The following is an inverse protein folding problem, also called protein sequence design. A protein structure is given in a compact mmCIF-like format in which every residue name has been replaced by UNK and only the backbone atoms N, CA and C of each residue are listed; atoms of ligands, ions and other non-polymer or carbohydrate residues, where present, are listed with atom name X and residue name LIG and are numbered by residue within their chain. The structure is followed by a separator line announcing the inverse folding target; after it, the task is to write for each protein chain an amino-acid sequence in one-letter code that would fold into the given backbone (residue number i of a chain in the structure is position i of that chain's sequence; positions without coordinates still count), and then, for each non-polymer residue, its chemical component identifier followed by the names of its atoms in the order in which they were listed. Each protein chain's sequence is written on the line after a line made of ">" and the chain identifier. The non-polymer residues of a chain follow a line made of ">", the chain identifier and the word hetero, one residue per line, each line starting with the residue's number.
data_IF_598301438809
#
_entry.id   IF_598301438809
#
_cell.length_a   1.000
_cell.length_b   1.000
_cell.length_c   1.000
_cell.angle_alpha   90.00
_cell.angle_beta   90.00
_cell.angle_gamma   90.00
#
_symmetry.space_group_name_H-M   'P 1'
#
loop_
_entity.id
_entity.type
_entity.pdbx_description
1 polymer ?
#
# COMPACT_ATOMS: atom_id res chain seq x y z
N UNK A 1 -0.20 -23.31 13.74
CA UNK A 1 1.14 -22.86 12.87
C UNK A 1 1.22 -23.36 11.49
N UNK A 2 -0.09 -24.52 11.53
CA UNK A 2 0.29 -25.27 10.39
C UNK A 2 -0.92 -24.17 8.87
N UNK A 3 -1.28 -23.64 9.30
CA UNK A 3 -2.35 -22.91 8.20
C UNK A 3 -1.59 -21.65 7.72
N UNK A 4 -0.57 -20.64 8.34
CA UNK A 4 -0.07 -19.80 7.72
C UNK A 4 1.01 -20.48 6.82
N UNK A 5 1.90 -21.64 6.73
CA UNK A 5 2.52 -21.98 5.91
C UNK A 5 2.09 -22.20 4.74
N UNK A 6 0.83 -22.63 4.53
CA UNK A 6 -0.09 -23.25 3.68
C UNK A 6 -0.04 -21.83 2.44
N UNK A 7 -1.34 -21.31 3.16
CA UNK A 7 -1.28 -19.93 2.86
C UNK A 7 0.12 -19.43 1.84
N UNK A 8 0.75 -18.65 2.69
CA UNK A 8 2.53 -18.35 2.35
C UNK A 8 2.66 -18.80 1.01
N UNK A 9 2.60 -20.36 0.42
CA UNK A 9 2.97 -21.51 0.00
C UNK A 9 1.98 -20.95 -1.26
N UNK A 10 1.27 -20.19 -1.32
CA UNK A 10 -0.75 -19.91 -2.21
C UNK A 10 -0.29 -18.90 -2.99
N UNK A 11 0.33 -17.77 -2.25
CA UNK A 11 0.08 -16.29 -2.61
C UNK A 11 1.59 -15.92 -3.86
N UNK A 12 3.05 -17.01 -3.65
CA UNK A 12 3.95 -16.88 -4.14
C UNK A 12 3.42 -17.47 -5.29
N UNK A 13 2.93 -18.40 -5.38
CA UNK A 13 2.76 -19.20 -6.25
C UNK A 13 1.85 -18.80 -7.62
N UNK A 14 0.67 -18.33 -6.69
CA UNK A 14 -0.02 -17.11 -7.40
C UNK A 14 0.71 -15.95 -8.21
N UNK A 15 1.55 -15.16 -7.59
CA UNK A 15 2.76 -14.39 -8.34
C UNK A 15 3.23 -14.88 -9.58
N UNK A 16 4.05 -16.10 -9.29
CA UNK A 16 4.65 -17.25 -9.89
C UNK A 16 3.68 -16.90 -11.47
N UNK A 17 2.67 -17.77 -11.40
CA UNK A 17 1.77 -17.55 -12.20
C UNK A 17 1.23 -16.41 -12.85
N UNK A 18 1.19 -15.10 -12.64
CA UNK A 18 0.93 -13.97 -12.96
C UNK A 18 1.75 -13.57 -14.09
N UNK A 19 3.36 -13.76 -12.97
CA UNK A 19 4.55 -13.24 -13.66
C UNK A 19 4.62 -13.31 -15.31
N UNK A 20 4.20 -14.40 -16.03
CA UNK A 20 4.00 -14.77 -17.36
C UNK A 20 3.29 -13.77 -17.88
N UNK A 21 2.39 -13.12 -17.68
CA UNK A 21 1.54 -11.97 -18.31
C UNK A 21 2.18 -10.37 -18.37
N UNK A 22 3.07 -10.35 -17.35
CA UNK A 22 3.65 -9.05 -17.02
C UNK A 22 4.85 -9.50 -18.39
N UNK A 23 5.57 -10.32 -18.30
CA UNK A 23 6.83 -11.02 -19.03
C UNK A 23 6.60 -11.48 -19.75
N UNK A 24 5.42 -11.27 -21.11
CA UNK A 24 5.35 -12.57 -22.35
C UNK A 24 6.74 -12.90 -22.85
N UNK A 25 6.74 -14.26 -23.48
CA UNK A 25 7.29 -14.32 -24.15
C UNK A 25 7.09 -13.92 -25.59
N UNK A 26 8.07 -13.13 -26.82
CA UNK A 26 7.05 -12.93 -28.16
C UNK A 26 7.27 -11.53 -28.28
N UNK A 27 6.63 -10.64 -27.25
CA UNK A 27 6.04 -9.16 -26.74
C UNK A 27 6.91 -8.16 -26.93
N UNK A 28 8.33 -8.19 -27.57
CA UNK A 28 9.00 -7.25 -26.92
C UNK A 28 9.08 -6.18 -26.72
N UNK A 29 7.85 -5.16 -26.76
CA UNK A 29 7.40 -3.90 -26.62
C UNK A 29 7.18 -4.20 -25.09
N UNK A 30 6.44 -5.01 -24.58
CA UNK A 30 5.92 -5.10 -23.10
C UNK A 30 7.44 -5.17 -22.47
N UNK A 31 8.65 -6.09 -22.62
CA UNK A 31 9.63 -6.04 -21.96
C UNK A 31 10.14 -4.48 -22.36
N UNK A 32 10.02 -4.35 -23.04
CA UNK A 32 11.05 -2.35 -23.14
C UNK A 32 10.30 -1.94 -21.77
N UNK A 33 8.84 -1.79 -21.91
CA UNK A 33 8.02 -0.91 -21.18
C UNK A 33 8.43 -1.41 -19.72
N UNK A 34 8.33 -2.75 -19.11
CA UNK A 34 8.57 -3.39 -17.92
C UNK A 34 10.49 -2.63 -17.57
N UNK A 35 11.13 -3.10 -18.77
CA UNK A 35 12.44 -2.55 -17.99
C UNK A 35 12.22 -0.97 -18.04
N UNK A 36 11.52 -0.15 -18.95
CA UNK A 36 11.99 1.29 -18.68
C UNK A 36 10.98 1.49 -16.94
N UNK A 37 10.16 0.90 -17.47
CA UNK A 37 9.39 1.26 -15.75
C UNK A 37 10.15 0.89 -14.34
N UNK A 38 11.27 -0.13 -14.32
CA UNK A 38 11.74 -0.49 -13.46
C UNK A 38 13.12 0.43 -13.20
N UNK A 39 13.81 0.89 -14.40
CA UNK A 39 14.94 1.90 -14.37
C UNK A 39 14.20 3.27 -13.71
N UNK A 40 12.96 3.90 -14.26
CA UNK A 40 11.98 4.78 -13.43
C UNK A 40 12.12 5.00 -12.33
N UNK A 41 11.55 3.44 -11.80
CA UNK A 41 11.19 3.52 -10.37
C UNK A 41 12.99 3.27 -9.45
N UNK A 42 13.77 3.05 -10.00
CA UNK A 42 15.13 2.82 -9.25
C UNK A 42 15.70 3.91 -9.19
N UNK A 43 15.66 4.61 -9.93
CA UNK A 43 15.77 6.26 -10.06
C UNK A 43 14.66 6.96 -8.98
N UNK A 44 13.70 7.12 -9.17
CA UNK A 44 12.90 7.54 -8.26
C UNK A 44 13.36 7.34 -7.08
N UNK A 45 13.21 6.00 -6.44
CA UNK A 45 13.88 5.62 -5.28
C UNK A 45 15.27 6.37 -4.60
N UNK A 46 16.53 6.06 -5.73
CA UNK A 46 17.49 6.80 -5.79
C UNK A 46 17.19 8.11 -5.44
N UNK A 47 16.72 9.42 -6.17
CA UNK A 47 16.52 10.68 -5.76
C UNK A 47 15.48 10.75 -4.89
N UNK A 48 15.00 9.88 -4.76
CA UNK A 48 14.05 10.43 -3.31
C UNK A 48 14.86 9.94 -1.64
N UNK A 49 15.41 8.76 -1.72
CA UNK A 49 16.59 8.67 -1.03
C UNK A 49 18.20 9.67 -0.71
N UNK A 50 18.42 10.14 -1.96
CA UNK A 50 19.26 11.45 -2.14
C UNK A 50 18.58 12.95 -1.76
N UNK A 51 17.69 13.01 -1.44
CA UNK A 51 17.01 13.86 -1.62
C UNK A 51 17.01 14.83 0.23
N UNK A 52 17.46 14.19 1.11
CA UNK A 52 17.69 14.74 2.33
C UNK A 52 19.15 15.39 2.38
N UNK A 53 20.22 15.01 1.40
CA UNK A 53 21.41 15.57 1.63
C UNK A 53 21.71 16.74 1.22
N UNK A 54 20.57 16.91 0.14
CA UNK A 54 20.52 18.75 -0.23
C UNK A 54 19.80 19.41 0.68
N UNK A 55 19.02 19.01 1.98
CA UNK A 55 18.65 19.60 2.71
C UNK A 55 19.44 19.73 3.87
N UNK A 56 20.27 19.10 4.46
CA UNK A 56 21.35 18.63 5.21
C UNK A 56 22.01 20.00 4.37
N UNK A 57 22.54 20.13 3.59
CA UNK A 57 23.78 20.81 2.87
C UNK A 57 23.35 22.05 2.94
N UNK A 58 21.98 22.49 2.70
CA UNK A 58 21.29 23.74 2.93
C UNK A 58 21.03 24.38 4.30
N UNK A 59 21.09 23.48 5.24
CA UNK A 59 21.11 23.72 6.54
C UNK A 59 22.47 24.47 7.00
N UNK A 60 23.39 23.37 6.85
CA UNK A 60 25.02 23.81 7.33
C UNK A 60 25.11 24.93 6.37
N UNK A 61 25.38 25.13 5.26
CA UNK A 61 25.42 25.84 4.81
C UNK A 61 24.91 27.27 5.52
N UNK A 62 23.83 27.36 5.72
CA UNK A 62 23.27 28.34 6.50
C UNK A 62 23.62 28.58 8.42
N UNK A 63 23.51 27.40 8.97
CA UNK A 63 24.76 27.54 10.25
C UNK A 63 25.81 27.91 10.35
N UNK A 64 26.90 28.30 9.18
CA UNK A 64 27.68 29.06 9.48
C UNK A 64 29.26 27.39 9.16
N UNK A 65 28.66 26.22 8.97
CA UNK A 65 29.67 25.57 9.04
C UNK A 65 30.74 25.19 7.70
N UNK A 66 30.19 25.78 6.48
CA UNK A 66 30.45 26.36 5.73
C UNK A 66 31.89 27.55 5.34
N UNK A 67 32.98 26.95 5.26
CA UNK A 67 33.94 27.80 5.71
C UNK A 67 34.18 28.29 4.16
N UNK A 68 33.63 29.70 3.55
CA UNK A 68 33.73 30.49 2.48
C UNK A 68 32.89 31.15 2.43
N UNK A 69 33.37 32.68 2.66
CA UNK A 69 32.45 33.76 2.78
C UNK A 69 31.77 33.91 0.70
N UNK A 70 32.35 33.59 0.20
CA UNK A 70 32.17 33.90 -1.62
C UNK A 70 31.33 32.91 -2.23
N UNK A 71 30.79 31.48 -1.12
CA UNK A 71 30.09 30.45 -1.91
C UNK A 71 28.65 30.78 -1.21
N UNK A 72 28.80 31.32 -0.44
CA UNK A 72 27.39 31.77 0.80
C UNK A 72 26.23 32.48 0.27
N UNK A 73 26.88 33.77 -0.69
CA UNK A 73 26.12 34.92 -0.96
C UNK A 73 24.84 34.78 -2.35
N UNK A 74 25.03 33.65 -2.69
CA UNK A 74 24.07 33.82 -3.69
C UNK A 74 23.47 32.53 -3.82
N UNK A 75 24.76 31.17 -4.10
CA UNK A 75 24.42 29.89 -5.30
C UNK A 75 24.20 28.66 -4.15
N UNK A 76 25.00 29.22 -2.75
CA UNK A 76 25.18 27.87 -1.74
C UNK A 76 23.66 27.08 -1.01
N UNK A 77 23.22 27.83 -0.10
CA UNK A 77 22.27 27.64 0.33
C UNK A 77 20.95 27.83 -0.45
N UNK A 78 20.58 28.98 -1.56
CA UNK A 78 19.31 29.05 -1.49
C UNK A 78 19.43 28.42 -3.09
N UNK A 79 20.74 27.92 -3.89
CA UNK A 79 21.04 27.04 -4.94
C UNK A 79 20.87 25.57 -4.46
N UNK A 80 21.17 25.29 -3.03
CA UNK A 80 20.77 23.84 -2.52
C UNK A 80 19.59 23.59 -2.44
N UNK A 81 18.56 24.70 -1.60
CA UNK A 81 17.25 24.55 -1.03
C UNK A 81 16.66 24.52 -2.78
N UNK A 82 16.91 25.31 -3.89
CA UNK A 82 16.10 24.73 -5.31
C UNK A 82 16.46 23.33 -5.96
N UNK A 83 17.88 22.97 -5.46
CA UNK A 83 18.15 21.57 -5.72
C UNK A 83 17.06 20.45 -5.04
N UNK A 84 17.18 20.63 -3.60
CA UNK A 84 16.40 19.63 -2.87
C UNK A 84 14.88 19.92 -3.43
N UNK A 85 14.54 21.30 -3.97
CA UNK A 85 12.65 21.20 -4.61
C UNK A 85 12.83 20.30 -5.54
N UNK A 86 13.36 20.72 -6.56
CA UNK A 86 13.82 20.19 -7.87
C UNK A 86 13.81 18.52 -7.85
N UNK A 87 14.96 17.78 -6.86
CA UNK A 87 14.63 16.44 -6.53
C UNK A 87 13.62 15.65 -5.98
N UNK A 88 13.23 16.56 -5.17
CA UNK A 88 11.81 16.25 -4.77
C UNK A 88 10.59 16.19 -6.03
N UNK A 89 11.03 17.37 -7.00
CA UNK A 89 9.84 17.24 -7.99
C UNK A 89 10.01 16.13 -8.53
N UNK A 90 11.29 16.15 -9.31
CA UNK A 90 12.16 14.65 -10.01
C UNK A 90 11.61 13.68 -9.67
N UNK A 91 11.67 12.84 -8.41
CA UNK A 91 11.34 12.09 -7.68
C UNK A 91 10.12 11.23 -7.48
N UNK A 92 9.09 12.69 -7.47
CA UNK A 92 7.99 12.37 -8.11
C UNK A 92 7.47 12.37 -10.08
N UNK A 93 7.96 12.85 -10.21
CA UNK A 93 8.18 13.05 -12.05
C UNK A 93 8.29 11.94 -12.38
N UNK A 94 9.29 11.01 -11.75
CA UNK A 94 9.91 9.49 -12.08
C UNK A 94 8.60 8.65 -11.60
N UNK A 95 8.28 8.57 -10.33
CA UNK A 95 6.98 7.89 -9.52
C UNK A 95 6.07 7.94 -10.86
N UNK A 96 5.70 9.46 -10.92
CA UNK A 96 4.13 9.35 -11.98
C UNK A 96 4.94 8.87 -13.57
N UNK A 97 5.95 8.59 -14.05
CA UNK A 97 6.70 8.64 -15.39
C UNK A 97 6.47 6.72 -15.43
N UNK A 98 7.09 6.21 -14.50
CA UNK A 98 6.89 5.01 -14.34
C UNK A 98 5.31 4.31 -14.30
N UNK A 99 4.73 4.89 -13.56
CA UNK A 99 3.53 4.32 -12.97
C UNK A 99 2.74 4.66 -15.04
N UNK A 100 2.44 6.01 -15.63
CA UNK A 100 2.36 5.81 -16.79
C UNK A 100 2.76 5.26 -17.47
N UNK A 101 4.26 4.82 -17.67
CA UNK A 101 4.65 3.66 -18.51
C UNK A 101 4.23 2.23 -18.18
N UNK A 102 3.88 2.09 -17.10
CA UNK A 102 3.57 0.78 -16.45
C UNK A 102 1.97 0.57 -16.89
N UNK A 103 1.00 1.32 -16.95
CA UNK A 103 -0.49 0.73 -16.84
C UNK A 103 -0.58 0.61 -17.83
N UNK A 104 -0.33 0.49 -19.18
CA UNK A 104 -0.19 0.19 -20.69
C UNK A 104 -0.12 -1.80 -20.43
N UNK A 105 0.99 -1.95 -19.33
CA UNK A 105 1.37 -3.54 -19.43
C UNK A 105 0.45 -4.50 -18.54
N UNK A 106 -0.07 -2.87 -17.50
CA UNK A 106 -0.86 -3.98 -16.03
C UNK A 106 -2.55 -4.33 -16.83
N UNK A 107 -2.87 -3.03 -17.93
CA UNK A 107 -3.82 -3.68 -18.51
C UNK A 107 -3.50 -4.50 -19.78
N UNK A 108 -3.17 -4.46 -20.31
CA UNK A 108 -2.91 -5.68 -20.98
C UNK A 108 -2.72 -7.12 -20.61
N UNK A 109 -1.94 -7.37 -19.46
CA UNK A 109 -1.96 -8.20 -18.46
C UNK A 109 -3.52 -8.60 -17.92
N UNK A 110 -3.77 -7.52 -18.06
CA UNK A 110 -5.45 -8.10 -17.38
C UNK A 110 -6.30 -8.27 -18.61
N UNK A 111 -6.33 -8.24 -19.83
CA UNK A 111 -7.50 -8.04 -20.65
C UNK A 111 -6.42 -9.43 -20.79
N UNK A 112 -5.64 -10.43 -21.41
CA UNK A 112 -5.04 -11.64 -21.56
C UNK A 112 -5.47 -12.39 -20.53
N UNK A 113 -5.33 -12.19 -19.10
CA UNK A 113 -5.77 -13.00 -17.74
C UNK A 113 -7.65 -13.06 -18.12
N UNK A 114 -8.09 -11.59 -18.33
CA UNK A 114 -9.28 -11.66 -18.44
C UNK A 114 -10.15 -12.91 -19.74
N UNK A 115 -9.66 -13.12 -20.72
CA UNK A 115 -9.76 -13.20 -21.87
C UNK A 115 -9.23 -15.44 -21.62
N UNK A 116 -8.04 -15.08 -20.75
CA UNK A 116 -7.84 -17.10 -20.73
C UNK A 116 -8.41 -17.75 -19.41
N UNK A 117 -9.28 -16.60 -18.36
CA UNK A 117 -10.43 -17.19 -17.44
C UNK A 117 -11.51 -17.30 -18.46
N UNK A 118 -12.14 -16.26 -19.26
CA UNK A 118 -13.47 -16.79 -20.13
C UNK A 118 -13.24 -17.73 -20.82
N UNK A 119 -12.42 -18.02 -21.58
CA UNK A 119 -12.18 -19.59 -22.14
C UNK A 119 -12.21 -20.66 -21.47
N UNK A 120 -11.46 -20.44 -20.59
CA UNK A 120 -11.73 -21.36 -19.31
C UNK A 120 -12.81 -22.10 -18.94
N UNK A 121 -13.80 -21.43 -18.81
CA UNK A 121 -14.73 -21.09 -18.25
C UNK A 121 -15.54 -21.83 -19.18
N UNK A 122 -16.05 -21.02 -20.45
CA UNK A 122 -16.20 -21.66 -21.66
C UNK A 122 -16.33 -23.68 -22.12
N UNK A 123 -15.04 -24.40 -21.49
CA UNK A 123 -14.69 -24.99 -21.90
C UNK A 123 -14.97 -26.17 -20.31
N UNK A 124 -15.25 -26.16 -19.51
CA UNK A 124 -16.00 -26.38 -18.65
C UNK A 124 -17.49 -27.02 -19.03
N UNK A 125 -17.75 -28.41 -17.67
CA UNK A 125 -18.85 -29.09 -18.50
C UNK A 125 -20.23 -28.71 -18.43
N UNK A 126 -21.14 -28.75 -19.57
CA UNK A 126 -22.45 -28.53 -19.37
C UNK A 126 -22.74 -28.71 -18.02
N UNK A 127 -22.57 -30.11 -17.22
CA UNK A 127 -23.09 -29.72 -15.49
C UNK A 127 -22.33 -29.19 -14.83
N UNK A 128 -21.25 -28.48 -15.13
CA UNK A 128 -20.90 -27.08 -14.72
C UNK A 128 -21.88 -25.75 -14.45
N UNK A 129 -22.24 -26.11 -15.42
CA UNK A 129 -22.89 -24.28 -16.18
C UNK A 129 -24.28 -24.90 -15.72
N UNK A 130 -25.15 -25.52 -15.54
CA UNK A 130 -26.35 -25.83 -15.34
C UNK A 130 -26.59 -25.73 -13.65
N UNK A 131 -25.55 -26.49 -13.11
CA UNK A 131 -25.77 -26.21 -11.53
C UNK A 131 -25.43 -25.15 -11.10
N UNK A 132 -24.64 -24.44 -11.52
CA UNK A 132 -24.32 -22.96 -10.52
C UNK A 132 -25.84 -21.33 -11.91
N UNK A 133 -25.47 -20.65 -10.80
CA UNK A 133 -26.32 -20.05 -11.24
C UNK A 133 -25.52 -18.84 -12.16
N UNK A 134 -26.09 -18.42 -13.08
CA UNK A 134 -25.38 -17.65 -14.13
C UNK A 134 -24.19 -16.52 -13.70
N UNK A 135 -25.76 -15.40 -12.90
CA UNK A 135 -24.92 -14.26 -11.98
C UNK A 135 -24.45 -14.74 -11.53
N UNK A 136 -24.48 -15.58 -10.77
CA UNK A 136 -22.96 -15.72 -9.71
C UNK A 136 -21.42 -16.00 -10.18
N UNK A 137 -22.14 -16.57 -11.02
CA UNK A 137 -20.72 -17.13 -12.06
C UNK A 137 -19.80 -15.40 -12.77
N UNK A 138 -20.64 -14.96 -12.95
CA UNK A 138 -20.13 -13.63 -13.99
C UNK A 138 -19.78 -12.53 -12.69
N UNK A 139 -20.22 -12.57 -11.85
CA UNK A 139 -19.37 -11.83 -10.57
C UNK A 139 -18.14 -12.23 -9.88
N UNK A 140 -18.17 -13.82 -10.10
CA UNK A 140 -16.66 -14.48 -9.72
C UNK A 140 -15.88 -14.25 -10.45
N UNK A 141 -16.07 -13.69 -11.74
CA UNK A 141 -15.11 -13.71 -12.71
C UNK A 141 -14.65 -12.45 -12.58
N UNK A 142 -15.42 -11.27 -12.52
CA UNK A 142 -15.11 -9.69 -12.84
C UNK A 142 -14.09 -9.53 -11.42
N UNK A 143 -14.66 -10.37 -9.87
CA UNK A 143 -13.63 -10.11 -9.03
C UNK A 143 -12.39 -10.67 -8.83
N UNK A 144 -12.21 -11.80 -9.58
CA UNK A 144 -11.20 -12.71 -9.77
C UNK A 144 -10.18 -12.02 -10.36
N UNK A 145 -10.95 -11.42 -11.58
CA UNK A 145 -10.03 -10.55 -12.58
C UNK A 145 -9.26 -9.50 -11.85
N UNK A 146 -10.47 -8.67 -11.15
CA UNK A 146 -10.04 -7.07 -11.18
C UNK A 146 -9.12 -7.33 -9.33
N UNK A 147 -9.27 -8.17 -8.84
CA UNK A 147 -8.67 -9.00 -7.29
C UNK A 147 -7.12 -9.40 -7.96
N UNK A 148 -6.91 -10.14 -9.26
CA UNK A 148 -5.39 -10.23 -9.85
C UNK A 148 -4.66 -9.08 -10.12
N UNK A 149 -5.60 -8.01 -10.56
CA UNK A 149 -4.68 -6.57 -10.86
C UNK A 149 -4.74 -6.06 -9.92
N UNK A 150 -5.41 -5.79 -8.93
CA UNK A 150 -4.90 -5.15 -7.54
C UNK A 150 -3.49 -5.85 -7.42
N UNK A 151 -3.89 -7.20 -6.94
CA UNK A 151 -2.60 -7.68 -5.89
C UNK A 151 -1.38 -7.55 -7.27
N UNK A 152 -1.57 -7.61 -8.26
CA UNK A 152 -0.30 -6.83 -9.29
C UNK A 152 0.30 -5.93 -8.85
N UNK A 153 -0.84 -4.72 -8.95
CA UNK A 153 -0.22 -3.66 -9.03
C UNK A 153 0.24 -3.34 -7.62
N UNK A 154 -0.43 -3.50 -6.23
CA UNK A 154 -0.17 -3.34 -4.88
C UNK A 154 1.83 -3.79 -4.79
N UNK A 155 1.67 -5.34 -5.16
CA UNK A 155 2.96 -6.09 -4.78
C UNK A 155 3.84 -5.08 -6.07
N UNK A 156 4.07 -4.83 -6.89
CA UNK A 156 5.20 -4.46 -7.94
C UNK A 156 5.01 -2.51 -7.77
N UNK A 157 3.62 -2.24 -7.12
CA UNK A 157 3.43 -0.53 -7.30
C UNK A 157 4.24 -0.11 -5.79
N UNK A 158 3.69 -0.46 -5.31
CA UNK A 158 3.60 -0.44 -3.62
C UNK A 158 4.96 -1.74 -2.98
N UNK A 159 4.52 -2.65 -2.87
CA UNK A 159 5.74 -3.38 -1.63
C UNK A 159 6.87 -3.24 -2.49
N UNK A 160 7.33 -3.86 -3.84
CA UNK A 160 8.62 -3.31 -3.80
C UNK A 160 9.26 -1.95 -4.02
N UNK A 161 9.11 -1.00 -4.46
CA UNK A 161 9.78 -0.52 -3.84
C UNK A 161 9.91 0.72 -2.54
N UNK A 162 8.92 -0.12 -1.89
CA UNK A 162 9.01 0.33 -0.60
C UNK A 162 9.97 -0.53 0.07
N UNK A 163 10.26 -1.75 0.09
CA UNK A 163 11.23 -2.51 0.68
C UNK A 163 12.49 -2.08 -0.24
N UNK A 164 12.86 -1.61 -1.40
CA UNK A 164 13.92 -1.03 -1.70
C UNK A 164 14.46 -0.30 -0.92
N UNK A 165 13.30 1.13 -0.72
CA UNK A 165 13.51 2.39 -0.32
C UNK A 165 13.96 2.23 1.06
N UNK A 166 12.96 1.12 1.95
CA UNK A 166 13.14 1.15 3.21
C UNK A 166 14.87 0.57 3.55
N UNK A 167 15.24 -0.51 2.72
CA UNK A 167 16.47 -1.05 2.66
C UNK A 167 17.71 0.15 2.04
N UNK A 168 17.26 1.17 1.26
CA UNK A 168 18.30 1.80 0.97
C UNK A 168 18.45 3.04 1.94
N UNK A 169 17.42 3.32 2.68
CA UNK A 169 17.38 4.17 3.81
C UNK A 169 18.25 3.62 4.96
N UNK A 170 17.77 2.17 5.42
CA UNK A 170 18.47 1.28 6.10
C UNK A 170 20.09 1.62 6.22
N UNK A 171 20.47 1.10 4.30
CA UNK A 171 21.63 1.15 4.47
C UNK A 171 22.32 2.54 4.80
N UNK A 172 21.69 3.59 4.49
CA UNK A 172 22.18 5.58 4.75
C UNK A 172 22.57 5.33 6.03
N UNK A 173 21.62 5.11 6.53
CA UNK A 173 21.35 5.28 8.08
C UNK A 173 22.55 4.26 8.83
N UNK A 174 22.86 3.47 8.70
CA UNK A 174 24.38 2.82 8.53
C UNK A 174 25.61 3.38 8.77
N UNK A 175 25.72 3.74 7.39
CA UNK A 175 27.03 4.19 6.81
C UNK A 175 27.30 5.53 7.28
N UNK A 176 26.05 6.55 7.35
CA UNK A 176 26.13 8.06 7.51
C UNK A 176 26.30 8.78 9.26
N UNK A 177 25.19 7.77 9.87
CA UNK A 177 25.41 8.60 10.64
C UNK A 177 26.18 6.94 11.87
N UNK A 178 25.76 6.25 11.68
CA UNK A 178 26.24 5.01 12.71
C UNK A 178 25.08 4.06 12.72
N UNK A 179 25.66 2.59 12.80
CA UNK A 179 25.07 1.01 12.88
C UNK A 179 23.81 1.43 13.83
N UNK A 180 23.94 2.02 15.20
CA UNK A 180 22.85 2.40 15.76
C UNK A 180 21.57 2.98 15.57
N UNK A 181 21.89 3.86 14.61
CA UNK A 181 20.70 4.47 13.84
C UNK A 181 19.86 3.16 13.00
N UNK A 182 20.39 3.11 12.38
CA UNK A 182 20.04 1.61 11.57
C UNK A 182 19.00 0.02 12.37
N UNK A 183 19.97 0.17 13.29
CA UNK A 183 19.32 -1.06 14.27
C UNK A 183 17.85 -0.59 15.29
N UNK A 184 17.83 0.96 15.60
CA UNK A 184 16.45 1.95 15.97
C UNK A 184 15.39 2.16 14.42
N UNK A 185 15.81 1.91 13.09
CA UNK A 185 14.92 2.11 12.14
C UNK A 185 14.50 0.73 12.17
N UNK A 186 15.49 -0.46 11.88
CA UNK A 186 14.64 -1.69 11.75
C UNK A 186 14.02 -2.60 12.92
N UNK A 187 14.23 -1.97 14.31
CA UNK A 187 13.84 -2.57 15.29
C UNK A 187 12.48 -1.41 15.04
N UNK A 188 11.64 -0.63 14.28
CA UNK A 188 10.72 0.46 14.28
C UNK A 188 9.91 -0.26 13.53
N UNK A 189 10.56 -0.55 12.22
CA UNK A 189 9.65 -1.22 11.36
C UNK A 189 9.25 -2.28 11.84
N UNK A 190 9.76 -3.61 12.45
CA UNK A 190 9.76 -4.83 12.49
C UNK A 190 8.43 -4.69 13.65
N UNK A 191 8.84 -3.48 14.57
CA UNK A 191 7.31 -3.10 15.62
C UNK A 191 6.34 -2.96 15.13
N UNK A 192 6.29 -1.89 13.84
CA UNK A 192 5.11 -1.55 12.91
C UNK A 192 4.61 -2.88 11.95
N UNK A 193 5.59 -3.32 11.71
CA UNK A 193 4.93 -4.40 10.33
C UNK A 193 4.34 -5.57 11.48
N UNK A 194 4.88 -5.84 12.29
CA UNK A 194 4.57 -7.15 13.33
C UNK A 194 2.92 -6.86 14.34
N UNK A 195 2.72 -5.57 14.32
CA UNK A 195 2.11 -4.69 15.17
C UNK A 195 0.62 -4.39 13.85
N UNK A 196 1.05 -3.89 12.86
CA UNK A 196 -0.15 -4.27 11.52
C UNK A 196 -0.63 -5.46 11.24
N UNK A 197 0.14 -6.13 11.12
CA UNK A 197 -0.70 -7.67 10.39
C UNK A 197 -1.19 -8.04 11.72
N UNK A 198 -0.59 -8.13 13.11
CA UNK A 198 -1.74 -8.68 13.97
C UNK A 198 -3.20 -8.02 14.13
N UNK A 199 -2.98 -6.54 14.46
CA UNK A 199 -4.42 -6.32 14.08
C UNK A 199 -4.65 -5.93 12.94
N UNK A 200 -4.62 -5.75 11.66
CA UNK A 200 -5.26 -5.85 10.51
C UNK A 200 -5.59 -7.99 10.78
N UNK A 201 -4.99 -8.69 10.59
CA UNK A 201 -5.80 -10.27 11.08
C UNK A 201 -7.01 -10.22 12.05
N UNK A 202 -6.57 -9.51 13.03
CA UNK A 202 -7.96 -9.13 13.94
C UNK A 202 -9.35 -8.38 13.06
N UNK A 203 -8.86 -7.28 12.71
CA UNK A 203 -10.17 -6.73 12.06
C UNK A 203 -11.11 -7.22 10.77
N UNK A 204 -9.87 -7.76 10.06
CA UNK A 204 -10.70 -8.94 8.92
C UNK A 204 -11.61 -9.85 9.38
N UNK A 205 -11.54 -10.39 10.74
CA UNK A 205 -13.09 -10.86 11.50
C UNK A 205 -14.08 -10.30 11.52
N UNK A 206 -13.40 -8.31 12.21
CA UNK A 206 -14.82 -7.95 12.40
C UNK A 206 -15.66 -7.34 10.90
N UNK A 207 -14.76 -7.25 9.80
CA UNK A 207 -15.08 -6.58 8.61
C UNK A 207 -15.99 -8.22 8.16
N UNK A 208 -15.82 -9.23 8.30
CA UNK A 208 -16.63 -10.59 8.05
C UNK A 208 -17.85 -10.62 8.88
N UNK A 209 -18.00 -10.10 9.93
CA UNK A 209 -18.84 -9.57 10.55
C UNK A 209 -20.02 -8.47 10.27
N UNK A 210 -19.14 -7.84 9.71
CA UNK A 210 -19.50 -6.37 9.43
C UNK A 210 -20.63 -6.90 8.12
N UNK A 211 -19.76 -7.69 6.83
CA UNK A 211 -20.46 -8.03 5.52
C UNK A 211 -21.57 -9.09 5.64
N UNK A 212 -21.62 -9.85 6.74
CA UNK A 212 -22.68 -10.75 7.16
C UNK A 212 -24.13 -10.20 7.44
N UNK A 213 -24.12 -9.50 7.92
CA UNK A 213 -24.56 -8.48 8.78
C UNK A 213 -25.65 -7.73 7.57
N UNK A 214 -24.74 -7.16 6.31
CA UNK A 214 -24.85 -5.99 5.06
C UNK A 214 -25.86 -7.22 4.40
N UNK A 215 -25.51 -8.70 4.17
CA UNK A 215 -25.92 -9.34 3.46
C UNK A 215 -26.95 -9.27 3.78
N UNK A 216 -27.29 -9.73 5.45
CA UNK A 216 -28.69 -10.19 5.65
C UNK A 216 -29.94 -9.36 5.95
N UNK A 217 -29.63 -7.79 5.98
CA UNK A 217 -30.40 -6.53 5.48
C UNK A 217 -30.39 -6.31 4.61
N UNK A 218 -29.80 -6.66 3.49
CA UNK A 218 -30.32 -6.47 1.95
C UNK A 218 -30.79 -7.69 1.40
N UNK A 219 -30.43 -9.02 2.30
CA UNK A 219 -31.53 -10.12 1.99
C UNK A 219 -33.27 -10.28 2.01
N UNK A 220 -33.40 -9.52 3.47
CA UNK A 220 -34.20 -9.31 4.35
C UNK A 220 -34.91 -7.55 3.42
N UNK A 221 -34.33 -6.90 3.05
CA UNK A 221 -35.12 -5.40 1.77
C UNK A 221 -35.61 -6.18 0.64
N UNK A 222 -34.56 -7.21 -0.31
CA UNK A 222 -34.79 -7.64 -1.46
C UNK A 222 -36.25 -8.14 -1.28
N UNK A 223 -36.55 -9.42 -0.14
CA UNK A 223 -37.73 -10.48 -0.39
C UNK A 223 -38.50 -9.65 0.08
N UNK A 224 -38.64 -8.24 0.97
CA UNK A 224 -39.80 -7.75 1.36
C UNK A 224 -40.14 -6.99 0.03
N UNK A 225 -39.63 -6.46 -0.98
CA UNK A 225 -39.70 -5.58 -2.38
C UNK A 225 -39.89 -6.47 -3.54
N UNK A 226 -39.65 -7.69 -3.46
CA UNK A 226 -39.80 -8.59 -4.21
C UNK A 226 -41.16 -9.17 -4.05
N UNK A 227 -42.42 -9.31 -2.62
CA UNK A 227 -43.11 -10.02 -2.69
C UNK A 227 -43.45 -8.80 -1.87
N UNK A 228 -43.84 -7.44 -2.55
CA UNK A 228 -44.84 -6.46 -1.53
C UNK A 228 -45.88 -6.55 -2.23
N UNK A 229 -46.69 -7.17 -2.71
CA UNK A 229 -48.22 -7.77 -3.07
C UNK A 229 -48.33 -8.25 -1.11
N UNK A 230 -47.72 -9.32 -0.80
CA UNK A 230 -48.06 -10.15 0.22
C UNK A 230 -48.02 -9.22 1.07
N UNK A 231 -46.78 -8.37 1.44
CA UNK A 231 -46.53 -7.64 2.32
C UNK A 231 -47.91 -6.81 2.75
N UNK A 232 -48.70 -6.17 1.57
CA UNK A 232 -49.64 -5.29 1.30
C UNK A 232 -51.03 -6.16 1.73
N UNK A 233 -51.06 -7.78 0.94
CA UNK A 233 -52.67 -8.12 1.49
C UNK A 233 -52.58 -8.60 2.92
N UNK A 234 -51.48 -8.68 3.53
CA UNK A 234 -51.60 -8.93 5.52
C UNK A 234 -50.92 -8.01 5.65
N UNK A 235 -51.17 -6.29 5.75
CA UNK A 235 -50.65 -5.61 6.42
C UNK A 235 -49.54 -5.27 7.24
N UNK A 236 -47.97 -5.92 6.82
CA UNK A 236 -47.25 -6.12 6.95
C UNK A 236 -46.10 -5.47 7.16
N UNK A 237 -46.35 -4.00 7.12
CA UNK A 237 -45.38 -3.33 6.85
C UNK A 237 -44.35 -2.88 7.68
N UNK A 238 -45.10 -2.90 8.95
CA UNK A 238 -44.28 -2.57 10.58
C UNK A 238 -43.38 -3.95 11.05
N UNK A 239 -44.30 -5.08 10.86
CA UNK A 239 -43.45 -5.89 10.73
C UNK A 239 -41.77 -6.32 10.07
N UNK A 240 -42.33 -6.39 8.75
CA UNK A 240 -41.40 -6.33 7.99
C UNK A 240 -40.02 -5.14 8.22
N UNK A 241 -40.68 -3.74 8.27
CA UNK A 241 -39.74 -2.55 8.92
C UNK A 241 -38.93 -2.90 9.88
N UNK A 242 -39.21 -3.87 11.21
CA UNK A 242 -39.34 -4.20 11.96
C UNK A 242 -37.87 -4.95 12.05
N UNK A 243 -37.94 -6.32 11.01
CA UNK A 243 -37.14 -7.62 10.95
C UNK A 243 -36.07 -6.58 9.93
N UNK A 244 -35.99 -5.76 9.63
CA UNK A 244 -34.88 -5.28 8.72
C UNK A 244 -34.17 -4.16 9.76
N UNK A 245 -34.94 -3.39 10.52
CA UNK A 245 -33.91 -2.59 11.44
C UNK A 245 -33.69 -3.37 12.47
N UNK A 246 -33.68 -4.56 13.02
CA UNK A 246 -32.85 -5.42 13.94
C UNK A 246 -31.91 -5.94 12.84
N UNK A 247 -31.52 -6.11 11.80
CA UNK A 247 -30.60 -7.05 10.70
C UNK A 247 -29.35 -5.59 10.38
N UNK A 248 -30.00 -4.58 10.43
CA UNK A 248 -29.74 -2.86 10.28
C UNK A 248 -28.73 -2.02 11.80
N UNK A 249 -29.32 -2.65 12.80
CA UNK A 249 -28.70 -2.37 14.09
C UNK A 249 -27.65 -3.41 14.48
N UNK A 250 -27.61 -4.29 13.69
CA UNK A 250 -26.85 -5.57 14.04
C UNK A 250 -25.56 -5.27 12.98
N UNK A 251 -25.85 -4.78 11.61
CA UNK A 251 -24.85 -3.99 10.74
C UNK A 251 -24.07 -2.67 11.29
N UNK A 252 -24.97 -1.88 12.08
CA UNK A 252 -24.30 -0.64 12.91
C UNK A 252 -23.10 -0.97 13.80
N UNK A 253 -23.53 -1.75 14.94
CA UNK A 253 -22.81 -2.20 15.97
C UNK A 253 -21.04 -2.71 15.19
N UNK A 254 -21.53 -3.68 14.27
CA UNK A 254 -20.38 -4.17 13.63
C UNK A 254 -19.34 -2.83 12.47
N UNK A 255 -20.22 -2.00 12.15
CA UNK A 255 -19.53 -1.08 11.13
C UNK A 255 -18.75 -0.15 12.32
N UNK A 256 -19.75 0.17 13.35
CA UNK A 256 -19.23 1.47 14.41
C UNK A 256 -17.76 0.68 14.76
N UNK A 257 -17.74 -0.74 15.37
CA UNK A 257 -16.33 -1.58 15.84
C UNK A 257 -15.47 -1.46 14.54
N UNK A 258 -15.59 -1.87 13.30
CA UNK A 258 -14.86 -1.46 11.95
C UNK A 258 -14.26 -0.41 11.96
N UNK A 259 -14.94 0.71 12.12
CA UNK A 259 -14.34 2.16 12.19
C UNK A 259 -13.42 2.51 13.50
N UNK A 260 -13.69 2.34 14.53
CA UNK A 260 -13.13 1.98 15.91
C UNK A 260 -11.89 1.62 15.76
N UNK A 261 -11.73 0.52 15.44
CA UNK A 261 -10.92 -0.42 15.21
C UNK A 261 -9.60 -0.35 13.66
N UNK A 262 -9.91 0.73 12.93
CA UNK A 262 -9.02 1.43 12.17
C UNK A 262 -8.72 2.77 13.22
N UNK A 263 -9.31 3.34 13.66
CA UNK A 263 -8.74 4.90 14.12
C UNK A 263 -7.54 4.23 15.30
N UNK A 264 -7.84 3.03 16.37
CA UNK A 264 -6.92 2.26 17.50
C UNK A 264 -5.81 1.79 16.15
N UNK A 265 -5.89 1.38 15.36
CA UNK A 265 -4.87 1.03 14.23
C UNK A 265 -3.80 1.97 13.67
N UNK A 266 -4.59 2.95 13.39
CA UNK A 266 -3.77 4.17 12.88
C UNK A 266 -3.04 4.95 13.90
N UNK A 267 -3.90 5.28 14.89
CA UNK A 267 -3.11 5.90 15.99
C UNK A 267 -1.45 4.93 16.95
N UNK A 268 -2.32 3.42 17.17
CA UNK A 268 -1.00 2.67 17.34
C UNK A 268 -0.03 2.53 15.92
N UNK A 269 -0.30 2.92 14.47
CA UNK A 269 1.47 2.91 13.65
C UNK A 269 1.89 4.18 13.78
N UNK A 270 1.03 5.45 14.20
CA UNK A 270 1.55 6.93 14.37
C UNK A 270 2.12 6.71 16.02
N UNK A 271 1.84 5.97 17.07
CA UNK A 271 2.58 5.96 18.11
C UNK A 271 3.84 5.34 17.81
N UNK A 272 4.36 3.91 17.03
CA UNK A 272 5.43 3.31 16.93
C UNK A 272 6.40 4.05 16.06
N UNK A 273 5.83 4.89 15.02
CA UNK A 273 6.50 5.64 14.28
C UNK A 273 7.30 7.04 14.85
N UNK A 274 5.98 7.70 15.29
CA UNK A 274 6.60 8.51 15.87
C UNK A 274 7.84 8.49 17.37
N UNK A 275 7.39 7.20 17.75
CA UNK A 275 8.62 7.39 18.77
C UNK A 275 9.96 6.87 18.39
N UNK A 276 10.07 5.75 17.16
CA UNK A 276 11.09 5.49 16.60
C UNK A 276 11.45 6.66 16.61
N UNK A 277 10.64 7.96 15.91
CA UNK A 277 11.84 9.09 15.13
C UNK A 277 11.78 10.08 15.83
N UNK A 278 11.56 10.00 17.10
CA UNK A 278 12.27 10.68 18.21
C UNK A 278 13.42 10.37 19.01
N UNK A 279 13.77 9.01 18.98
CA UNK A 279 14.65 8.14 19.98
C UNK A 279 15.71 8.28 18.96
N UNK A 280 15.50 8.34 17.70
CA UNK A 280 16.48 8.62 16.24
C UNK A 280 16.97 10.25 15.98
N UNK A 281 15.72 11.28 16.63
CA UNK A 281 15.77 12.35 16.60
C UNK A 281 16.81 13.00 17.95
N UNK A 282 16.98 12.11 18.86
CA UNK A 282 17.05 12.58 20.46
C UNK A 282 19.00 12.14 19.95
N UNK A 283 19.35 11.07 19.46
CA UNK A 283 20.57 10.45 19.24
C UNK A 283 21.27 11.27 18.33
N UNK A 284 20.74 12.19 17.49
CA UNK A 284 21.32 12.87 16.69
C UNK A 284 21.58 14.37 17.35
N UNK A 285 20.62 14.52 18.23
CA UNK A 285 20.59 16.06 18.97
C UNK A 285 21.76 15.70 19.73
N UNK A 286 22.25 14.52 20.69
CA UNK A 286 23.03 14.65 21.41
C UNK A 286 24.59 13.63 20.86
N UNK A 287 24.16 13.75 19.42
CA UNK A 287 25.51 13.41 18.26
C UNK A 287 26.01 15.27 18.10
N UNK A 288 25.28 16.28 17.61
CA UNK A 288 25.37 17.40 17.62
C UNK A 288 25.98 17.94 18.69
N UNK A 289 25.46 18.03 19.95
CA UNK A 289 25.93 18.43 21.07
C UNK A 289 27.28 18.16 21.57
N UNK A 290 27.16 16.99 21.02
CA UNK A 290 29.39 16.53 21.17
C UNK A 290 29.96 16.40 19.99
N UNK A 291 29.71 17.08 19.00
CA UNK A 291 30.36 17.55 17.97
C UNK A 291 30.54 16.94 16.51
N UNK A 292 30.00 15.56 16.88
CA UNK A 292 30.44 14.36 16.12
C UNK A 292 29.23 14.63 14.65
N UNK A 293 27.96 15.44 14.82
CA UNK A 293 27.12 15.65 14.03
C UNK A 293 27.07 17.22 13.78
N UNK A 294 26.20 17.57 12.37
CA UNK A 294 26.39 18.97 12.23
C UNK A 294 24.63 18.96 12.36
N UNK A 295 24.15 20.28 12.11
CA UNK A 295 22.78 21.12 12.54
C UNK A 295 22.03 19.99 11.33
N UNK A 296 22.78 19.92 10.34
CA UNK A 296 21.77 19.46 9.06
C UNK A 296 21.80 17.92 8.76
N UNK A 297 22.71 17.45 9.72
CA UNK A 297 22.61 16.14 10.24
C UNK A 297 21.25 16.14 10.88
N UNK A 298 21.24 16.96 11.68
CA UNK A 298 19.87 16.03 12.77
C UNK A 298 18.37 16.43 11.62
N UNK A 299 18.48 17.55 10.55
CA UNK A 299 17.47 17.73 9.93
C UNK A 299 17.73 16.65 9.00
N UNK A 300 18.33 16.25 8.66
CA UNK A 300 18.75 14.71 7.55
C UNK A 300 18.02 13.29 8.06
N UNK A 301 18.51 13.41 9.43
CA UNK A 301 17.80 12.21 9.94
C UNK A 301 16.24 11.91 10.23
N UNK A 302 15.40 13.27 9.98
CA UNK A 302 13.69 13.46 9.89
C UNK A 302 13.59 13.51 8.74
N UNK A 303 14.06 13.93 7.56
CA UNK A 303 13.42 14.41 6.35
C UNK A 303 13.41 12.72 5.54
#
# INVERSE_FOLDING_TARGET
>A
MSDKTTERSSNIRTLRRVAPYLWPKGEGWVKRRVVLSLTALLIARLVSVSTPFFYKAAVDSLGGETRGEAWLLAIGAIGLTVAYGVARLSAVGFNELRDAIFVRVGQRALRKLALETFRHIHRLSMRYHITRKTGGLSRIIERGVKGVDFLLRFMLLSVGPLILELSLVTIIFAVVFDWRYAVVVMITIALYVTYTFKITEWRVKIRRQMNEQDTDANQKAIDSLLNFETVKYFGAEGREADRYDVAMAGYEKAAVKTGQSLSALNFGQSLIITTGLVIVMVMAAIGVQQGILTVGDFVMVNA
#
